data_IF_728218774666
#
_entry.id   IF_728218774666
#
_cell.length_a   1.000
_cell.length_b   1.000
_cell.length_c   1.000
_cell.angle_alpha   90.00
_cell.angle_beta   90.00
_cell.angle_gamma   90.00
#
_symmetry.space_group_name_H-M   'P 1'
#
loop_
_entity.id
_entity.type
_entity.pdbx_description
1 polymer ?
#
# COMPACT_ATOMS: atom_id res chain seq x y z
N UNK A 1 -16.43 0.30 -19.51
CA UNK A 1 -15.18 0.09 -19.67
C UNK A 1 -14.03 0.98 -18.79
N UNK A 2 -14.13 2.00 -19.13
CA UNK A 2 -13.15 3.27 -18.32
C UNK A 2 -12.74 3.07 -16.93
N UNK A 3 -14.27 2.87 -16.10
CA UNK A 3 -14.01 2.78 -14.71
C UNK A 3 -13.31 1.67 -14.16
N UNK A 4 -13.17 0.91 -15.04
CA UNK A 4 -13.03 -0.98 -14.98
C UNK A 4 -11.59 -0.90 -14.91
N UNK A 5 -11.06 0.32 -15.75
CA UNK A 5 -9.42 0.09 -16.48
C UNK A 5 -8.95 1.11 -15.34
N UNK A 6 -10.01 2.54 -14.57
CA UNK A 6 -9.38 2.95 -13.96
C UNK A 6 -8.92 2.18 -12.92
N UNK A 7 -9.93 1.56 -12.38
CA UNK A 7 -9.95 0.50 -10.77
C UNK A 7 -8.86 0.02 -10.80
N UNK A 8 -8.64 -1.09 -12.00
CA UNK A 8 -7.44 -1.91 -12.25
C UNK A 8 -6.05 -1.25 -12.34
N UNK A 9 -6.24 -0.20 -12.73
CA UNK A 9 -4.46 0.37 -12.71
C UNK A 9 -4.48 1.10 -11.25
N UNK A 10 -5.37 1.47 -10.70
CA UNK A 10 -5.27 1.96 -9.34
C UNK A 10 -5.14 1.04 -8.41
N UNK A 11 -5.77 -0.34 -8.72
CA UNK A 11 -5.27 -1.48 -7.80
C UNK A 11 -3.46 -1.85 -8.06
N UNK A 12 -3.40 -2.46 -9.08
CA UNK A 12 -1.82 -2.72 -9.54
C UNK A 12 -0.80 -1.69 -8.67
N UNK A 13 -1.36 -0.30 -8.89
CA UNK A 13 -0.60 1.07 -7.99
C UNK A 13 -0.45 0.13 -6.59
N UNK A 14 -1.43 0.20 -6.22
CA UNK A 14 -1.07 -0.12 -4.55
C UNK A 14 -0.61 -1.75 -4.52
N UNK A 15 -0.85 -2.76 -5.10
CA UNK A 15 -0.29 -4.36 -4.71
C UNK A 15 0.91 -4.21 -4.92
N UNK A 16 1.31 -3.46 -5.94
CA UNK A 16 3.22 -3.57 -6.46
C UNK A 16 3.45 -2.74 -5.22
N UNK A 17 3.49 -1.69 -5.03
CA UNK A 17 3.82 -0.98 -4.09
C UNK A 17 3.69 -1.63 -2.42
N UNK A 18 2.22 -2.31 -2.11
CA UNK A 18 2.27 -3.08 -0.95
C UNK A 18 3.65 -4.27 -1.08
N UNK A 19 3.73 -4.72 -2.12
CA UNK A 19 4.71 -5.98 -2.21
C UNK A 19 6.03 -5.37 -2.07
N UNK A 20 6.66 -4.56 -2.40
CA UNK A 20 7.82 -4.01 -2.23
C UNK A 20 7.73 -3.19 -0.79
N UNK A 21 6.79 -2.81 -0.32
CA UNK A 21 6.44 -2.16 1.15
C UNK A 21 6.95 -3.58 2.12
N UNK A 22 6.19 -4.68 2.20
CA UNK A 22 5.83 -5.65 2.72
C UNK A 22 7.49 -6.36 2.81
N UNK A 23 8.26 -6.13 1.61
CA UNK A 23 9.27 -6.90 1.28
C UNK A 23 10.50 -6.35 2.01
N UNK A 24 10.44 -4.84 2.24
CA UNK A 24 11.42 -4.27 2.74
C UNK A 24 11.37 -4.53 4.09
N UNK A 25 9.72 -4.46 4.97
CA UNK A 25 9.92 -4.54 5.88
C UNK A 25 10.25 -5.78 6.74
N UNK A 26 9.73 -6.72 5.47
CA UNK A 26 9.93 -7.86 6.40
C UNK A 26 11.54 -8.46 6.45
N UNK A 27 12.01 -7.82 5.37
CA UNK A 27 13.86 -8.06 5.34
C UNK A 27 14.35 -7.41 6.59
N UNK A 28 14.28 -6.75 6.66
CA UNK A 28 14.86 -5.64 7.78
C UNK A 28 14.20 -6.73 9.29
N UNK A 29 12.85 -7.13 9.13
CA UNK A 29 12.69 -7.61 10.60
C UNK A 29 13.41 -9.44 10.26
N UNK A 30 13.18 -10.00 9.55
CA UNK A 30 14.40 -10.95 9.24
C UNK A 30 15.87 -10.81 9.76
N UNK A 31 16.70 -9.97 9.39
CA UNK A 31 17.78 -9.59 9.77
C UNK A 31 17.94 -9.12 11.16
N UNK A 32 17.04 -8.64 11.92
CA UNK A 32 16.61 -8.21 13.39
C UNK A 32 17.05 -9.64 14.01
N UNK A 33 15.54 -10.48 13.76
CA UNK A 33 15.52 -11.83 13.99
C UNK A 33 17.19 -12.60 14.11
N UNK A 34 17.62 -12.76 12.98
CA UNK A 34 18.84 -13.47 13.10
C UNK A 34 20.04 -12.84 14.17
N UNK A 35 20.23 -11.77 13.78
CA UNK A 35 21.28 -10.85 14.10
C UNK A 35 21.40 -10.62 15.82
N UNK A 36 19.86 -10.36 16.40
CA UNK A 36 19.85 -9.92 17.71
C UNK A 36 19.36 -11.16 18.55
N UNK A 37 19.74 -11.17 19.34
CA UNK A 37 19.63 -12.87 20.33
C UNK A 37 18.67 -12.22 21.76
N UNK A 38 18.82 -10.59 21.68
CA UNK A 38 18.03 -9.91 22.81
C UNK A 38 16.58 -10.21 22.30
N UNK A 39 16.23 -10.35 21.01
CA UNK A 39 14.84 -10.18 20.51
C UNK A 39 14.48 -11.25 20.97
N UNK A 40 13.06 -10.63 21.52
CA UNK A 40 12.05 -12.15 21.20
C UNK A 40 10.99 -12.08 20.24
N UNK A 41 11.37 -13.11 19.32
CA UNK A 41 10.90 -13.68 18.17
C UNK A 41 9.32 -13.79 17.72
N UNK A 42 8.58 -13.92 18.82
CA UNK A 42 6.96 -14.09 19.00
C UNK A 42 6.72 -12.78 18.48
N UNK A 43 7.62 -12.06 20.21
CA UNK A 43 6.64 -10.69 20.43
C UNK A 43 6.95 -9.47 18.66
N UNK A 44 8.12 -9.94 18.29
CA UNK A 44 8.54 -8.97 17.11
C UNK A 44 8.02 -9.29 16.20
N UNK A 45 7.55 -10.65 15.46
CA UNK A 45 6.75 -11.65 14.85
C UNK A 45 5.15 -10.84 14.96
N UNK A 46 4.63 -10.53 16.07
CA UNK A 46 3.44 -10.26 16.21
C UNK A 46 2.95 -8.80 16.19
N UNK A 47 4.49 -7.93 16.10
CA UNK A 47 4.43 -6.27 16.48
C UNK A 47 4.11 -6.03 14.54
N UNK A 48 5.07 -6.79 14.14
CA UNK A 48 5.16 -6.89 12.44
C UNK A 48 4.04 -7.09 11.61
N UNK A 49 3.19 -8.03 12.33
CA UNK A 49 1.62 -8.60 11.80
C UNK A 49 0.72 -7.61 11.87
N UNK A 50 0.89 -6.98 12.91
CA UNK A 50 -0.50 -5.76 13.64
C UNK A 50 -0.11 -4.67 12.16
N UNK A 51 1.53 -4.03 12.24
CA UNK A 51 1.78 -2.89 11.14
C UNK A 51 1.06 -3.40 9.78
N UNK A 52 1.13 -4.86 9.52
CA UNK A 52 0.68 -5.23 7.96
C UNK A 52 -0.83 -5.22 8.20
N UNK A 53 -1.71 -5.02 8.97
CA UNK A 53 -2.77 -5.38 9.43
C UNK A 53 -3.41 -6.64 9.83
N UNK A 54 -3.11 -8.04 9.88
CA UNK A 54 -2.53 -9.01 10.09
C UNK A 54 -3.08 -9.54 11.61
N UNK A 55 -4.23 -10.50 11.37
CA UNK A 55 -4.53 -11.02 12.73
C UNK A 55 -3.32 -11.70 13.30
N UNK A 56 -2.68 -11.93 14.27
CA UNK A 56 -1.33 -12.53 14.63
C UNK A 56 -2.08 -14.12 15.10
N UNK A 57 -1.75 -15.07 14.86
CA UNK A 57 -2.14 -15.95 15.14
C UNK A 57 -2.02 -16.89 16.59
N UNK A 58 -2.80 -17.41 16.85
CA UNK A 58 -2.51 -17.70 18.63
C UNK A 58 -1.08 -19.00 19.04
N UNK A 59 -1.02 -19.44 18.15
CA UNK A 59 0.49 -20.53 18.28
C UNK A 59 1.23 -19.14 18.05
N UNK A 60 2.77 -19.39 18.60
CA UNK A 60 4.23 -19.04 18.73
C UNK A 60 4.58 -18.56 17.58
N UNK A 61 4.88 -17.67 16.93
CA UNK A 61 5.49 -17.30 16.00
C UNK A 61 7.16 -17.29 15.75
N UNK A 62 7.57 -17.67 15.18
CA UNK A 62 8.76 -17.77 14.34
C UNK A 62 9.13 -16.79 13.18
N UNK A 63 10.54 -16.88 12.95
CA UNK A 63 11.47 -16.40 11.81
C UNK A 63 10.30 -16.56 10.68
N UNK A 64 10.14 -18.43 10.40
CA UNK A 64 9.83 -18.67 8.96
C UNK A 64 8.29 -18.79 9.24
N UNK A 65 7.34 -18.96 10.27
CA UNK A 65 6.23 -18.56 10.37
C UNK A 65 5.55 -17.39 9.99
N UNK A 66 6.34 -16.60 10.46
CA UNK A 66 6.20 -15.65 9.85
C UNK A 66 6.43 -14.93 8.61
N UNK A 67 7.70 -15.15 8.05
CA UNK A 67 7.94 -15.39 6.64
C UNK A 67 6.89 -16.15 5.49
N UNK A 68 5.76 -17.62 6.40
CA UNK A 68 5.35 -18.33 5.17
C UNK A 68 3.60 -17.00 5.54
N UNK A 69 3.32 -16.47 6.27
CA UNK A 69 2.33 -15.71 6.73
C UNK A 69 2.29 -14.68 5.87
N UNK A 70 3.39 -13.87 5.34
CA UNK A 70 3.64 -12.47 4.95
C UNK A 70 4.81 -12.17 3.76
N UNK A 71 4.98 -13.14 3.44
CA UNK A 71 5.51 -13.61 1.79
C UNK A 71 4.68 -15.00 1.22
N UNK A 72 4.96 -16.00 1.71
CA UNK A 72 4.16 -16.85 1.20
C UNK A 72 2.74 -17.26 0.75
N UNK A 73 2.12 -16.84 1.70
CA UNK A 73 0.52 -17.03 1.81
C UNK A 73 -0.21 -16.91 0.36
N UNK A 74 -0.80 -17.40 -0.16
CA UNK A 74 -1.51 -17.41 -1.40
C UNK A 74 -3.01 -17.10 -1.24
N UNK A 75 -3.51 -16.92 -0.18
CA UNK A 75 -5.04 -17.46 0.41
C UNK A 75 -5.47 -16.25 1.33
N UNK A 76 -4.82 -14.85 1.34
CA UNK A 76 -5.53 -13.84 2.09
C UNK A 76 -6.37 -13.23 0.94
N UNK A 77 -7.51 -12.91 1.01
CA UNK A 77 -8.75 -12.65 0.75
C UNK A 77 -8.21 -10.75 -0.36
N UNK A 78 -7.81 -10.36 1.10
CA UNK A 78 -7.35 -9.10 1.15
C UNK A 78 -6.39 -8.50 0.49
N UNK A 79 -5.47 -9.91 0.30
CA UNK A 79 -4.08 -9.59 -0.51
C UNK A 79 -2.93 -9.13 0.42
N UNK A 80 -3.16 -9.05 1.66
CA UNK A 80 -1.94 -8.94 2.30
C UNK A 80 -0.38 -10.05 3.55
N UNK A 81 -0.54 -10.57 1.96
CA UNK A 81 1.11 -11.37 1.65
C UNK A 81 1.62 -10.92 0.26
N UNK A 82 2.65 -11.02 0.34
CA UNK A 82 3.92 -10.55 -0.91
C UNK A 82 2.93 -11.27 -2.52
N UNK A 83 2.86 -12.55 -2.22
CA UNK A 83 2.24 -13.71 -2.72
C UNK A 83 1.31 -13.18 -3.39
N UNK A 84 0.57 -12.74 -2.32
CA UNK A 84 -1.18 -12.56 -2.59
C UNK A 84 -1.29 -10.73 -3.59
N UNK A 85 -0.38 -10.15 -3.22
CA UNK A 85 -0.32 -8.43 -3.79
C UNK A 85 0.06 -8.84 -5.30
N UNK A 86 1.36 -9.76 -5.09
CA UNK A 86 1.46 -9.92 -6.73
C UNK A 86 0.31 -10.55 -7.57
N UNK A 87 0.06 -11.51 -7.41
CA UNK A 87 -1.33 -12.54 -7.72
C UNK A 87 -2.45 -11.66 -7.89
N UNK A 88 -2.36 -10.53 -7.19
CA UNK A 88 -3.72 -9.83 -7.42
C UNK A 88 -3.21 -8.65 -8.24
N UNK A 89 -2.32 -7.87 -8.04
CA UNK A 89 -1.80 -6.76 -9.54
C UNK A 89 -1.94 -7.65 -10.97
N UNK A 90 -1.15 -9.15 -10.83
CA UNK A 90 -1.44 -9.55 -12.06
C UNK A 90 -2.78 -9.60 -12.80
N UNK A 91 -3.40 -10.05 -11.79
CA UNK A 91 -5.24 -10.64 -12.02
C UNK A 91 -5.16 -9.39 -12.61
N UNK A 92 -5.42 -8.30 -12.01
CA UNK A 92 -5.62 -6.82 -12.77
C UNK A 92 -5.09 -6.10 -14.28
N UNK A 93 -4.12 -6.17 -14.25
CA UNK A 93 -3.47 -6.65 -14.97
C UNK A 93 -3.85 -7.46 -16.60
N UNK A 94 -4.06 -8.49 -16.00
CA UNK A 94 -4.60 -9.24 -17.02
C UNK A 94 -6.26 -8.23 -17.70
N UNK A 95 -6.79 -8.22 -17.12
CA UNK A 95 -8.48 -7.70 -16.87
C UNK A 95 -7.89 -6.17 -17.14
N UNK A 96 -6.74 -5.66 -17.48
CA UNK A 96 -6.76 -4.33 -18.16
C UNK A 96 -6.08 -4.48 -19.48
N UNK A 97 -5.58 -5.46 -19.99
CA UNK A 97 -4.35 -5.78 -21.00
C UNK A 97 -4.56 -4.61 -21.92
N UNK A 98 -5.88 -3.76 -22.42
CA UNK A 98 -5.87 -2.98 -23.23
C UNK A 98 -5.29 -1.64 -22.78
N UNK A 99 -5.20 -1.32 -21.72
CA UNK A 99 -4.74 -0.17 -21.15
C UNK A 99 -3.23 0.00 -20.03
N UNK A 100 -2.88 -1.31 -20.17
CA UNK A 100 -1.23 -1.70 -19.77
C UNK A 100 -0.45 -1.58 -20.79
N UNK A 101 0.85 -1.74 -20.71
CA UNK A 101 1.84 -1.82 -22.03
C UNK A 101 2.20 -3.32 -22.01
N UNK A 102 2.64 -4.24 -22.97
CA UNK A 102 2.99 -5.56 -23.41
C UNK A 102 3.88 -5.53 -22.21
N UNK A 103 5.02 -4.55 -22.05
CA UNK A 103 6.43 -4.81 -20.92
C UNK A 103 5.69 -4.87 -19.66
N UNK A 104 4.80 -3.93 -18.98
CA UNK A 104 4.03 -3.83 -17.89
C UNK A 104 3.67 -5.38 -17.60
N UNK A 105 2.62 -5.70 -18.61
CA UNK A 105 2.17 -7.23 -18.46
C UNK A 105 3.27 -8.42 -18.43
N UNK A 106 4.11 -8.19 -18.96
CA UNK A 106 5.41 -9.32 -18.81
C UNK A 106 5.81 -9.38 -17.88
N UNK A 107 6.24 -8.10 -17.58
CA UNK A 107 7.01 -7.45 -15.82
C UNK A 107 6.24 -8.40 -14.94
N UNK A 108 4.85 -7.90 -14.42
CA UNK A 108 3.76 -8.74 -13.71
C UNK A 108 3.65 -10.05 -13.99
N UNK A 109 3.34 -10.83 -14.90
CA UNK A 109 3.42 -11.74 -15.53
C UNK A 109 4.75 -12.86 -15.09
N UNK A 110 6.08 -12.59 -15.76
CA UNK A 110 7.16 -13.07 -15.20
C UNK A 110 7.31 -13.14 -13.89
N UNK A 111 6.96 -12.23 -12.81
CA UNK A 111 7.40 -12.16 -11.27
C UNK A 111 6.27 -13.21 -10.99
N UNK A 112 4.93 -13.39 -11.41
CA UNK A 112 4.34 -14.39 -11.06
C UNK A 112 4.42 -15.47 -10.73
N UNK A 113 5.29 -15.82 -12.40
CA UNK A 113 5.36 -17.36 -12.56
C UNK A 113 6.46 -17.69 -11.72
N UNK A 114 7.13 -16.90 -11.51
CA UNK A 114 8.86 -17.53 -10.89
C UNK A 114 8.52 -17.73 -9.28
N UNK A 115 7.58 -16.82 -8.41
CA UNK A 115 7.22 -17.07 -7.00
C UNK A 115 7.55 -18.46 -6.79
N UNK A 116 7.18 -19.29 -7.16
CA UNK A 116 7.34 -20.75 -6.61
C UNK A 116 8.23 -21.03 -6.54
N UNK A 117 9.46 -20.76 -7.71
CA UNK A 117 11.08 -21.27 -7.47
C UNK A 117 11.59 -20.29 -6.46
N UNK A 118 11.38 -19.40 -6.57
CA UNK A 118 12.13 -17.90 -5.03
C UNK A 118 11.59 -18.29 -4.29
N UNK A 119 10.44 -19.28 -3.62
CA UNK A 119 10.02 -19.29 -2.48
C UNK A 119 11.09 -20.69 -2.29
N UNK A 120 10.93 -21.67 -3.05
CA UNK A 120 11.85 -23.25 -2.92
C UNK A 120 13.45 -22.42 -2.68
N UNK A 121 13.56 -21.82 -3.29
CA UNK A 121 15.23 -20.51 -3.26
C UNK A 121 15.48 -20.12 -2.19
N UNK A 122 14.25 -19.22 -1.63
CA UNK A 122 14.38 -18.66 -0.44
C UNK A 122 14.63 -19.98 0.72
N UNK A 123 14.16 -21.13 0.85
CA UNK A 123 13.77 -22.05 1.86
C UNK A 123 15.01 -22.36 2.07
N UNK A 124 16.20 -22.52 0.74
CA UNK A 124 17.51 -23.31 0.75
C UNK A 124 18.22 -21.99 1.29
N UNK A 125 18.31 -20.75 1.07
CA UNK A 125 19.35 -19.64 0.83
C UNK A 125 19.11 -18.63 2.44
N UNK A 126 17.78 -18.64 2.32
CA UNK A 126 17.14 -17.89 3.30
C UNK A 126 16.28 -16.78 2.76
N UNK A 127 15.20 -15.69 3.35
CA UNK A 127 14.42 -15.60 3.17
C UNK A 127 14.47 -14.29 2.43
N UNK A 128 15.85 -13.58 2.50
CA UNK A 128 16.03 -12.66 1.83
C UNK A 128 16.35 -13.00 -0.07
N UNK A 129 16.45 -13.67 -0.11
CA UNK A 129 16.31 -14.18 -1.90
C UNK A 129 15.14 -13.67 -2.29
N UNK A 130 13.96 -14.44 -1.62
CA UNK A 130 13.09 -13.98 -2.60
C UNK A 130 12.73 -12.29 -1.80
N UNK A 131 13.08 -12.03 -1.09
CA UNK A 131 12.59 -9.99 -1.02
C UNK A 131 12.93 -9.57 -1.52
N UNK A 132 14.75 -9.81 -1.97
CA UNK A 132 15.51 -8.98 -2.58
C UNK A 132 14.85 -8.90 -3.87
N UNK A 133 14.52 -10.22 -4.62
CA UNK A 133 14.06 -10.80 -5.51
C UNK A 133 12.46 -9.65 -5.76
N UNK A 134 11.68 -9.52 -5.39
CA UNK A 134 10.52 -8.85 -5.02
C UNK A 134 10.72 -7.32 -5.41
N UNK A 135 11.61 -6.48 -4.22
CA UNK A 135 11.79 -5.58 -4.49
C UNK A 135 12.30 -4.89 -5.59
N UNK A 136 13.72 -5.75 -6.49
CA UNK A 136 13.78 -5.56 -7.68
C UNK A 136 12.78 -5.77 -8.58
N UNK A 137 11.82 -7.24 -7.99
CA UNK A 137 10.53 -6.71 -9.75
C UNK A 137 9.88 -5.47 -9.84
N UNK A 138 9.23 -5.13 -8.46
CA UNK A 138 8.70 -3.85 -7.85
C UNK A 138 8.81 -2.56 -8.96
N UNK A 139 10.94 -2.71 -8.41
CA UNK A 139 11.63 -1.33 -8.92
C UNK A 139 11.56 -1.74 -10.55
N UNK A 140 11.64 -2.62 -10.88
CA UNK A 140 11.36 -2.61 -12.46
C UNK A 140 9.83 -2.38 -12.68
N UNK A 141 8.95 -3.08 -12.39
CA UNK A 141 7.82 -2.62 -12.62
C UNK A 141 7.39 -1.15 -12.95
N UNK A 142 7.88 -0.19 -11.62
CA UNK A 142 7.62 1.20 -12.05
C UNK A 142 8.65 1.91 -12.90
N UNK A 143 10.05 1.32 -13.15
CA UNK A 143 10.63 2.49 -14.03
C UNK A 143 10.14 1.67 -15.89
N UNK A 144 8.96 0.56 -15.92
CA UNK A 144 8.90 0.22 -17.16
C UNK A 144 7.30 1.16 -17.36
N UNK A 145 6.31 1.09 -15.68
CA UNK A 145 5.48 2.39 -16.21
C UNK A 145 5.93 3.71 -16.19
N UNK A 146 6.64 4.39 -15.70
CA UNK A 146 7.25 5.54 -16.78
C UNK A 146 7.39 5.91 -17.70
N UNK A 147 7.88 4.58 -18.13
CA UNK A 147 8.70 4.76 -19.67
C UNK A 147 8.10 4.20 -20.75
N UNK A 148 7.27 3.58 -20.44
CA UNK A 148 5.93 2.74 -21.50
C UNK A 148 4.46 3.54 -21.33
N UNK A 149 3.89 4.00 -20.16
CA UNK A 149 2.82 4.61 -20.19
C UNK A 149 2.65 5.62 -20.53
N UNK A 150 1.77 5.88 -21.65
CA UNK A 150 1.07 7.97 -22.02
C UNK A 150 0.83 8.01 -20.49
N UNK A 151 1.01 9.38 -20.08
CA UNK A 151 0.70 9.85 -19.07
C UNK A 151 -0.62 10.77 -18.94
N UNK A 152 -1.67 9.40 -19.23
CA UNK A 152 -3.23 9.38 -19.59
C UNK A 152 -3.56 9.37 -17.98
N UNK A 153 -5.30 9.51 -17.65
CA UNK A 153 -5.90 9.12 -17.18
C UNK A 153 -5.63 7.44 -16.45
N UNK A 154 -5.10 6.45 -17.40
CA UNK A 154 -4.48 5.62 -16.25
C UNK A 154 -3.84 5.39 -15.66
N UNK A 155 -2.55 6.14 -16.13
CA UNK A 155 -1.27 5.91 -15.60
C UNK A 155 -1.66 7.01 -14.32
N UNK A 156 -2.31 8.14 -13.60
CA UNK A 156 -2.53 9.13 -12.65
C UNK A 156 -3.39 8.08 -11.92
N UNK A 157 -4.52 7.12 -12.65
CA UNK A 157 -4.89 6.06 -11.28
C UNK A 157 -3.94 5.57 -10.64
N UNK A 158 -2.79 4.49 -11.55
CA UNK A 158 -1.68 3.81 -10.96
C UNK A 158 -1.46 4.74 -9.85
N UNK A 159 -0.42 6.26 -10.00
CA UNK A 159 0.56 6.76 -9.41
C UNK A 159 -0.46 6.96 -7.97
N UNK A 160 -1.65 7.85 -7.97
CA UNK A 160 -2.52 7.55 -6.98
C UNK A 160 -2.97 6.46 -5.48
N UNK A 161 -2.86 5.59 -6.95
CA UNK A 161 -3.05 4.12 -5.74
C UNK A 161 -1.74 3.79 -4.93
N UNK A 162 -0.54 4.02 -5.67
CA UNK A 162 1.02 3.89 -5.26
C UNK A 162 1.19 4.75 -4.23
N UNK A 163 0.75 6.18 -4.26
CA UNK A 163 0.39 7.15 -3.39
C UNK A 163 0.36 6.97 -1.91
N UNK A 164 -1.37 6.46 -2.21
CA UNK A 164 -1.81 6.43 -1.20
C UNK A 164 -1.23 4.99 -0.23
N UNK A 165 -1.11 4.29 -0.58
CA UNK A 165 -0.03 2.68 -0.35
C UNK A 165 0.74 3.38 0.12
N UNK A 166 1.57 3.86 0.26
CA UNK A 166 2.92 4.87 0.50
C UNK A 166 2.67 5.54 2.07
N UNK A 167 1.24 6.45 1.22
CA UNK A 167 0.87 7.14 2.71
C UNK A 167 0.78 6.13 4.45
N UNK A 168 -0.34 5.16 3.51
CA UNK A 168 -0.78 4.40 4.80
C UNK A 168 0.41 3.04 5.49
N UNK A 169 1.40 2.93 4.90
CA UNK A 169 1.61 2.21 5.22
C UNK A 169 3.04 2.62 5.92
N UNK A 170 4.02 3.75 5.91
CA UNK A 170 4.61 5.16 6.28
C UNK A 170 3.88 5.14 7.88
N UNK A 171 2.01 5.45 7.97
CA UNK A 171 1.97 5.83 9.29
C UNK A 171 1.84 4.60 9.74
N UNK A 172 1.38 3.13 9.41
CA UNK A 172 1.68 2.38 10.14
C UNK A 172 2.92 1.82 11.10
N UNK A 173 4.02 2.11 9.85
CA UNK A 173 5.23 1.99 9.96
C UNK A 173 5.43 2.77 11.67
N UNK A 174 5.00 4.78 11.33
CA UNK A 174 5.34 5.24 12.60
C UNK A 174 4.69 5.05 13.62
N UNK A 175 3.42 4.17 14.05
CA UNK A 175 1.95 3.72 14.58
C UNK A 175 2.82 3.36 15.74
N UNK A 176 3.57 1.69 14.84
CA UNK A 176 4.33 0.68 15.92
C UNK A 176 5.25 1.24 16.64
N UNK A 177 5.82 2.44 16.61
CA UNK A 177 6.85 3.18 16.97
C UNK A 177 5.99 4.68 18.07
N UNK A 178 4.87 4.43 18.89
CA UNK A 178 4.22 5.46 19.35
C UNK A 178 4.53 4.82 20.58
N UNK A 179 5.37 5.81 21.64
CA UNK A 179 5.41 4.80 23.42
C UNK A 179 7.07 4.85 22.95
N UNK A 180 7.72 4.47 22.11
CA UNK A 180 8.83 4.16 22.02
C UNK A 180 10.32 5.07 22.58
N UNK A 181 10.99 5.05 23.29
CA UNK A 181 12.38 5.99 23.36
C UNK A 181 12.64 6.69 22.41
N UNK A 182 12.76 7.69 22.91
CA UNK A 182 13.34 8.68 21.95
C UNK A 182 14.72 8.00 21.33
N UNK A 183 15.59 7.47 22.01
CA UNK A 183 16.76 6.75 21.47
C UNK A 183 16.81 5.35 21.28
N UNK A 184 15.66 5.36 21.04
CA UNK A 184 15.19 3.56 20.27
C UNK A 184 15.99 3.16 19.06
N UNK A 185 16.69 1.96 18.96
CA UNK A 185 17.44 1.43 17.86
C UNK A 185 16.18 1.18 16.36
N UNK A 186 15.20 1.24 17.74
CA UNK A 186 13.54 1.02 16.66
C UNK A 186 13.37 2.09 15.06
N UNK A 187 13.71 3.04 15.33
CA UNK A 187 13.53 4.68 14.61
C UNK A 187 14.84 4.34 13.51
N UNK A 188 15.63 3.47 13.34
CA UNK A 188 16.40 2.95 12.14
C UNK A 188 16.14 1.97 11.69
N UNK A 189 14.91 1.16 12.14
CA UNK A 189 14.30 0.00 11.67
C UNK A 189 13.02 0.48 10.52
N UNK A 190 12.93 1.52 11.13
CA UNK A 190 11.56 2.66 10.22
C UNK A 190 12.56 2.72 8.95
N UNK A 191 13.53 3.45 9.27
CA UNK A 191 14.14 4.08 8.27
C UNK A 191 14.43 3.26 7.46
N UNK A 192 15.53 1.87 7.62
CA UNK A 192 15.61 0.90 6.48
C UNK A 192 14.41 0.56 5.77
N UNK A 193 13.03 0.03 6.65
CA UNK A 193 12.17 -0.22 6.28
C UNK A 193 11.64 0.46 5.23
N UNK A 194 11.35 1.75 5.44
CA UNK A 194 11.29 2.64 4.36
C UNK A 194 12.26 2.95 2.92
N UNK A 195 13.53 2.17 2.95
CA UNK A 195 14.49 2.58 2.02
C UNK A 195 14.89 4.13 2.29
N UNK A 196 14.68 4.92 3.53
CA UNK A 196 15.13 5.90 4.03
C UNK A 196 16.11 6.19 4.46
N UNK A 197 17.01 5.49 5.05
CA UNK A 197 18.33 5.53 5.83
C UNK A 197 19.21 6.16 5.58
N UNK A 198 19.95 6.34 4.27
CA UNK A 198 20.84 6.63 3.63
C UNK A 198 20.27 8.22 3.48
N UNK A 199 19.32 8.34 2.65
CA UNK A 199 18.80 10.01 2.85
C UNK A 199 18.18 10.84 4.04
N UNK A 200 18.41 10.32 4.91
CA UNK A 200 18.28 10.70 6.47
C UNK A 200 19.63 11.02 6.85
N UNK A 201 20.33 9.97 7.17
CA UNK A 201 21.84 10.24 7.29
C UNK A 201 22.59 11.39 6.51
N UNK A 202 22.42 11.72 5.02
CA UNK A 202 22.70 12.88 4.34
C UNK A 202 22.30 14.04 4.88
N UNK A 203 20.70 13.93 5.24
CA UNK A 203 19.45 14.63 5.56
C UNK A 203 20.52 16.14 6.84
N UNK A 204 20.34 14.79 8.11
CA UNK A 204 20.88 15.42 9.30
C UNK A 204 22.08 15.13 9.34
N UNK A 205 23.23 14.60 8.94
CA UNK A 205 24.48 14.85 9.52
C UNK A 205 24.72 13.12 10.37
N UNK A 206 23.71 12.53 10.56
CA UNK A 206 24.34 11.66 11.08
C UNK A 206 23.83 11.66 12.78
N UNK A 207 22.81 12.18 12.77
CA UNK A 207 21.95 12.46 13.71
C UNK A 207 20.80 11.60 14.26
N UNK A 208 21.11 10.31 14.82
CA UNK A 208 19.89 9.77 14.91
C UNK A 208 18.69 10.34 16.40
N UNK A 209 17.80 10.93 16.15
CA UNK A 209 16.73 11.24 17.24
C UNK A 209 15.45 11.19 16.47
N UNK A 210 14.41 10.79 17.50
CA UNK A 210 13.26 10.08 16.73
C UNK A 210 12.44 11.27 16.33
N UNK A 211 12.81 12.13 16.68
CA UNK A 211 11.76 13.70 16.43
C UNK A 211 12.25 14.00 14.99
N UNK A 212 13.38 14.07 14.69
CA UNK A 212 13.81 14.13 13.37
C UNK A 212 13.61 13.01 12.65
N UNK A 213 13.38 11.59 13.01
CA UNK A 213 13.07 11.01 12.09
C UNK A 213 11.66 10.64 11.92
N UNK A 214 10.69 11.20 12.34
CA UNK A 214 9.17 11.74 12.65
C UNK A 214 9.01 12.66 11.69
N UNK A 215 9.99 13.53 11.62
CA UNK A 215 9.85 14.99 10.82
C UNK A 215 10.24 14.41 9.62
N UNK A 216 11.07 13.89 9.26
CA UNK A 216 11.50 13.46 8.21
C UNK A 216 10.68 12.81 7.13
N UNK A 217 10.06 11.56 8.13
CA UNK A 217 8.90 10.46 7.43
C UNK A 217 7.55 11.02 7.12
N UNK A 218 7.10 12.70 8.12
CA UNK A 218 5.34 13.12 7.75
C UNK A 218 5.87 14.19 6.95
N UNK A 219 6.97 15.00 6.88
CA UNK A 219 7.18 15.99 6.12
C UNK A 219 7.94 16.35 5.08
N UNK A 220 9.18 15.50 5.28
CA UNK A 220 10.10 15.76 3.83
C UNK A 220 9.41 16.02 2.65
N UNK A 221 9.63 16.77 1.83
CA UNK A 221 9.08 17.43 0.51
C UNK A 221 10.13 16.42 -1.01
N UNK A 222 10.61 15.97 -0.39
CA UNK A 222 11.64 15.34 -1.49
C UNK A 222 11.46 13.43 -1.62
N UNK A 223 11.65 13.28 -0.21
CA UNK A 223 11.61 11.57 -0.34
C UNK A 223 10.36 10.66 -0.41
N UNK A 224 10.65 10.28 -1.68
CA UNK A 224 9.67 9.61 -2.15
C UNK A 224 8.42 8.96 -1.22
N UNK A 225 8.70 8.42 -0.26
CA UNK A 225 7.83 7.86 0.73
C UNK A 225 7.78 8.80 2.19
N UNK A 226 8.31 9.81 2.15
CA UNK A 226 7.39 10.87 2.97
C UNK A 226 5.80 10.29 3.22
N UNK A 227 5.41 10.86 3.93
CA UNK A 227 3.92 11.56 3.68
C UNK A 227 3.44 12.73 3.22
N UNK A 228 3.76 13.55 3.36
CA UNK A 228 4.11 14.87 2.88
C UNK A 228 4.24 14.82 1.61
N UNK A 229 5.28 14.37 1.15
CA UNK A 229 5.24 13.93 -0.79
C UNK A 229 4.60 12.96 -1.15
N UNK A 230 3.86 11.93 -0.85
CA UNK A 230 3.09 10.94 -1.31
C UNK A 230 1.65 11.99 -1.43
N UNK A 231 1.46 12.50 -0.31
CA UNK A 231 0.03 13.01 -0.51
C UNK A 231 -0.39 14.16 -1.45
N UNK A 232 0.92 15.06 -1.44
CA UNK A 232 1.27 16.09 -2.49
C UNK A 232 1.00 15.61 -4.23
N UNK A 233 1.17 14.33 -4.31
CA UNK A 233 1.42 13.50 -5.52
C UNK A 233 0.03 12.81 -5.86
N UNK A 234 0.06 12.57 -4.85
CA UNK A 234 -1.96 12.18 -5.04
C UNK A 234 -2.72 13.34 -5.63
N UNK A 235 -2.72 14.49 -4.62
CA UNK A 235 -3.10 15.21 -4.87
C UNK A 235 -2.77 15.86 -6.35
N UNK A 236 -1.91 16.24 -6.67
CA UNK A 236 -1.41 16.64 -8.24
C UNK A 236 -2.42 15.81 -9.50
N UNK A 237 -2.23 13.96 -8.88
CA UNK A 237 -2.97 13.59 -10.40
C UNK A 237 -4.30 13.68 -9.95
N UNK A 238 -5.00 13.53 -8.88
CA UNK A 238 -6.39 13.87 -8.62
C UNK A 238 -6.62 15.15 -9.08
N UNK A 239 -5.99 16.18 -9.20
CA UNK A 239 -6.27 17.29 -9.68
C UNK A 239 -5.96 17.43 -11.39
N UNK A 240 -5.43 16.65 -11.83
CA UNK A 240 -5.21 16.59 -13.46
C UNK A 240 -6.08 15.94 -13.85
N UNK A 241 -7.02 14.60 -13.14
CA UNK A 241 -7.91 13.55 -13.41
C UNK A 241 -9.38 14.70 -13.13
N UNK A 242 -8.77 15.67 -12.51
CA UNK A 242 -10.59 16.50 -12.14
C UNK A 242 -10.69 17.66 -13.18
N UNK A 243 -9.73 18.12 -14.12
CA UNK A 243 -9.52 18.98 -14.84
C UNK A 243 -10.20 18.73 -16.52
N UNK A 244 -11.37 19.11 -16.58
CA UNK A 244 -12.73 18.96 -17.19
C UNK A 244 -12.35 20.16 -17.44
N UNK A 245 -12.35 20.76 -18.64
CA UNK A 245 -12.73 22.11 -19.38
C UNK A 245 -13.75 22.87 -19.14
N UNK A 246 -14.88 22.19 -18.87
CA UNK A 246 -16.45 23.05 -19.05
C UNK A 246 -17.42 22.79 -17.78
N UNK A 247 -16.12 22.68 -16.47
CA UNK A 247 -16.94 22.74 -14.81
C UNK A 247 -15.89 24.19 -14.57
N UNK A 248 -16.51 25.36 -15.09
CA UNK A 248 -16.31 26.71 -14.20
C UNK A 248 -16.74 26.81 -13.15
N UNK A 249 -17.64 26.28 -12.26
CA UNK A 249 -18.47 26.64 -10.98
C UNK A 249 -18.58 24.65 -10.89
N UNK A 250 -17.97 23.91 -10.25
CA UNK A 250 -18.14 22.71 -9.73
C UNK A 250 -17.79 22.51 -7.73
N UNK A 251 -18.25 22.16 -7.11
CA UNK A 251 -17.73 21.07 -6.16
C UNK A 251 -16.43 20.47 -5.96
N UNK A 252 -15.90 21.00 -5.25
CA UNK A 252 -14.24 20.05 -5.90
C UNK A 252 -14.92 18.24 -5.27
N UNK A 253 -14.49 17.47 -5.64
CA UNK A 253 -14.48 16.32 -5.70
C UNK A 253 -14.40 15.78 -3.90
N UNK A 254 -14.83 14.39 -3.83
CA UNK A 254 -14.97 14.32 -1.84
C UNK A 254 -12.89 14.14 -2.04
N UNK A 255 -12.62 13.02 -2.83
CA UNK A 255 -11.38 12.77 -2.54
C UNK A 255 -10.41 13.84 -2.65
N UNK A 256 -10.30 14.59 -3.72
CA UNK A 256 -9.68 16.03 -3.47
C UNK A 256 -9.40 16.94 -2.56
N UNK A 257 -11.47 17.45 -2.07
CA UNK A 257 -11.48 17.83 -0.30
C UNK A 257 -10.93 17.14 0.36
N UNK A 258 -11.03 16.06 0.52
CA UNK A 258 -10.21 15.28 1.33
C UNK A 258 -8.74 15.07 1.67
N UNK A 259 -8.24 15.12 0.75
CA UNK A 259 -6.43 15.01 -0.02
C UNK A 259 -6.15 16.55 0.89
N UNK A 260 -6.72 17.88 0.24
CA UNK A 260 -6.56 18.88 -0.07
C UNK A 260 -6.22 19.36 1.86
N UNK A 261 -7.40 18.79 2.41
CA UNK A 261 -7.58 19.06 3.67
C UNK A 261 -5.85 18.49 4.34
N UNK A 262 -6.06 17.27 4.50
CA UNK A 262 -5.12 16.46 5.19
C UNK A 262 -3.76 16.32 4.73
N UNK A 263 -3.31 17.12 3.49
CA UNK A 263 -2.08 17.54 2.96
C UNK A 263 -1.73 19.27 3.58
N UNK A 264 -2.62 20.22 3.81
CA UNK A 264 -2.56 21.31 4.24
C UNK A 264 -2.36 21.32 5.56
N UNK A 265 -2.86 20.45 6.37
CA UNK A 265 -3.32 20.16 7.96
C UNK A 265 -1.54 19.67 8.40
N UNK A 266 -0.87 19.09 7.15
CA UNK A 266 0.62 19.05 7.67
C UNK A 266 1.60 19.84 7.14
N UNK A 267 1.15 20.72 6.01
CA UNK A 267 1.70 21.72 5.74
C UNK A 267 1.92 22.91 6.53
N UNK A 268 0.81 23.15 7.42
CA UNK A 268 0.76 24.44 8.13
C UNK A 268 1.04 23.69 9.80
N UNK A 269 1.53 22.97 10.22
CA UNK A 269 1.85 22.23 11.38
C UNK A 269 2.66 23.54 11.73
N UNK A 270 2.23 23.69 13.34
CA UNK A 270 3.21 24.60 14.06
C UNK A 270 4.93 23.55 14.03
N UNK A 271 5.89 23.73 14.00
CA UNK A 271 7.38 23.81 14.86
C UNK A 271 7.17 22.94 16.21
N UNK A 272 7.21 21.82 16.39
CA UNK A 272 7.29 21.01 17.52
C UNK A 272 6.13 20.58 18.20
N UNK A 273 5.23 20.41 17.46
CA UNK A 273 3.58 19.75 17.72
C UNK A 273 3.38 18.61 16.86
N UNK A 274 4.89 17.46 16.06
CA UNK A 274 4.47 16.66 15.76
C UNK A 274 4.40 15.75 16.49
N UNK A 275 5.23 15.73 17.53
CA UNK A 275 5.57 14.71 18.32
C UNK A 275 4.46 14.88 19.74
N UNK A 276 3.86 15.20 20.06
CA UNK A 276 2.25 15.86 21.49
C UNK A 276 1.25 15.21 20.60
N UNK A 277 0.95 14.92 19.18
CA UNK A 277 -0.16 14.77 19.24
C UNK A 277 0.35 13.69 18.34
N UNK A 278 1.22 12.40 17.89
CA UNK A 278 1.57 11.80 17.05
C UNK A 278 0.61 10.92 16.70
N UNK A 279 0.23 10.50 17.70
CA UNK A 279 -0.66 9.37 17.73
C UNK A 279 -1.50 9.54 17.04
N UNK A 280 -2.91 10.56 17.78
CA UNK A 280 -3.74 11.12 16.67
C UNK A 280 -3.87 11.35 15.83
N UNK A 281 -2.58 12.07 15.53
CA UNK A 281 -2.05 12.54 13.74
C UNK A 281 -1.94 11.35 13.11
N UNK A 282 -1.35 10.56 13.24
CA UNK A 282 -1.45 8.98 12.40
C UNK A 282 -2.52 8.25 12.33
N UNK A 283 -3.20 8.22 13.15
CA UNK A 283 -4.51 7.36 13.36
C UNK A 283 -5.89 8.62 12.32
N UNK A 284 -5.97 10.16 12.51
CA UNK A 284 -6.18 10.92 11.71
C UNK A 284 -5.97 10.38 9.83
N UNK A 285 -4.39 10.31 9.66
CA UNK A 285 -3.95 10.44 8.67
C UNK A 285 -4.26 8.92 7.59
N UNK A 286 -4.34 7.94 8.45
CA UNK A 286 -5.02 6.98 8.38
C UNK A 286 -6.42 6.53 8.13
N UNK A 287 -7.35 7.31 8.80
CA UNK A 287 -8.63 7.52 8.04
C UNK A 287 -8.89 8.50 7.26
N UNK A 288 -8.24 9.45 7.21
CA UNK A 288 -8.06 10.12 5.64
C UNK A 288 -7.37 9.47 4.54
N UNK A 289 -6.80 8.57 5.12
CA UNK A 289 -6.25 7.88 3.58
C UNK A 289 -8.10 6.92 3.46
N UNK A 290 -8.29 6.08 4.29
CA UNK A 290 -9.53 4.84 4.23
C UNK A 290 -10.74 6.00 3.15
N UNK A 291 -11.30 6.91 3.62
CA UNK A 291 -12.33 8.39 3.44
C UNK A 291 -11.81 8.44 2.13
N UNK A 292 -10.62 9.02 1.34
CA UNK A 292 -10.19 9.44 0.14
C UNK A 292 -10.53 7.71 -0.66
N UNK A 293 -10.40 6.86 -0.52
CA UNK A 293 -9.98 5.61 -1.37
C UNK A 293 -11.60 5.31 -1.39
N UNK A 294 -12.11 5.05 -0.54
CA UNK A 294 -13.77 5.43 -0.32
C UNK A 294 -14.56 6.38 -1.16
N UNK A 295 -13.96 7.76 -1.48
CA UNK A 295 -14.32 8.68 -2.08
C UNK A 295 -14.30 8.41 -3.77
N UNK A 296 -12.56 8.16 -3.97
CA UNK A 296 -12.16 7.68 -5.51
C UNK A 296 -13.34 6.13 -5.71
N UNK A 297 -13.28 5.88 -4.87
CA UNK A 297 -13.95 4.14 -5.71
C UNK A 297 -15.37 5.25 -5.77
N UNK A 298 -16.07 5.72 -5.29
CA UNK A 298 -17.64 6.27 -5.26
C UNK A 298 -17.83 7.28 -7.15
N UNK A 299 -16.61 8.24 -6.85
CA UNK A 299 -16.20 8.76 -8.03
C UNK A 299 -16.05 8.14 -9.32
N UNK A 300 -14.95 7.38 -9.58
CA UNK A 300 -14.29 6.60 -10.68
C UNK A 300 -14.45 5.01 -10.94
N UNK A 301 -14.62 4.36 -9.55
CA UNK A 301 -14.62 3.16 -9.98
C UNK A 301 -15.65 2.30 -10.29
N UNK A 302 -17.39 3.07 -10.30
CA UNK A 302 -18.25 2.66 -10.38
C UNK A 302 -18.34 1.31 -10.56
N UNK A 303 -18.79 0.66 -9.71
CA UNK A 303 -19.37 -0.92 -9.43
C UNK A 303 -20.71 -0.74 -10.60
N UNK A 304 -20.58 -1.60 -11.33
CA UNK A 304 -21.84 -2.33 -11.79
C UNK A 304 -22.90 -2.36 -10.55
N UNK A 305 -23.88 -1.69 -10.68
CA UNK A 305 -24.90 -1.85 -9.69
C UNK A 305 -24.98 -3.17 -9.52
N UNK A 306 -24.67 -3.59 -7.76
CA UNK A 306 -25.24 -4.45 -7.72
C UNK A 306 -26.59 -5.07 -7.95
N UNK A 307 -26.51 -6.14 -8.76
CA UNK A 307 -27.68 -6.48 -9.50
C UNK A 307 -28.36 -7.30 -7.95
N UNK A 308 -29.28 -6.76 -6.88
CA UNK A 308 -30.50 -7.71 -6.31
C UNK A 308 -30.94 -8.86 -7.28
N UNK A 309 -30.68 -9.72 -7.01
CA UNK A 309 -31.57 -10.63 -7.24
C UNK A 309 -32.63 -11.03 -6.07
N UNK A 310 -33.37 -9.38 -6.81
CA UNK A 310 -35.12 -9.84 -6.27
C UNK A 310 -35.92 -10.54 -6.64
N UNK A 311 -36.78 -11.49 -6.10
CA UNK A 311 -37.36 -13.04 -6.62
C UNK A 311 -36.53 -13.71 -7.10
N UNK A 312 -36.22 -14.74 -6.09
CA UNK A 312 -36.13 -16.04 -6.56
C UNK A 312 -36.92 -16.69 -4.71
N UNK A 313 -38.19 -16.60 -4.59
CA UNK A 313 -39.03 -16.63 -3.84
C UNK A 313 -40.81 -16.21 -4.52
N UNK A 314 -40.91 -16.18 -5.07
CA UNK A 314 -42.57 -16.23 -5.66
C UNK A 314 -42.96 -17.68 -6.23
N UNK A 315 -43.05 -18.95 -5.99
CA UNK A 315 -43.93 -20.21 -6.59
C UNK A 315 -45.49 -19.48 -6.38
N UNK A 316 -45.73 -19.12 -7.57
CA UNK A 316 -47.05 -19.30 -8.07
C UNK A 316 -47.94 -20.31 -8.51
N UNK A 317 -48.91 -21.03 -7.36
CA UNK A 317 -49.33 -22.00 -7.64
C UNK A 317 -49.94 -21.99 -9.22
N UNK A 318 -49.76 -22.87 -10.17
CA UNK A 318 -51.01 -23.35 -10.95
C UNK A 318 -52.23 -23.24 -10.62
N UNK A 319 -53.28 -22.74 -10.85
CA UNK A 319 -54.62 -22.91 -10.90
C UNK A 319 -55.25 -23.70 -11.88
N UNK A 320 -55.23 -24.79 -12.05
CA UNK A 320 -56.42 -25.53 -12.75
C UNK A 320 -57.22 -26.01 -11.73
N UNK A 321 -58.77 -25.93 -12.19
CA UNK A 321 -60.16 -26.77 -12.70
C UNK A 321 -61.13 -25.74 -11.94
N UNK A 322 -61.43 -24.38 -13.37
CA UNK A 322 -63.26 -24.63 -13.28
C UNK A 322 -63.55 -26.15 -13.87
N UNK A 323 -64.53 -26.08 -13.20
CA UNK A 323 -65.39 -27.13 -13.62
C UNK A 323 -66.44 -27.15 -15.20
N UNK A 324 -66.51 -27.46 -15.91
CA UNK A 324 -67.85 -28.13 -16.75
C UNK A 324 -67.81 -29.20 -17.34
#
# INVERSE_FOLDING_TARGET
>A
MLARNAESLYWIGRYVERADDTARILDVTVHQLLEDSSVDPDHTSRTLLRVLGIEPPKSTLDMWSLTDLVAFARSNADGNSIVGSISAARENARGAREVTSTEMWECLNTTYNALAERERAARRLGPHEFLSFVEGRAAMFAGLADSTLSRDDGYRFMVLGRALERVDMTVRLLLARVGDRASSPAWVTVLRSAGAHDTYLRTYRGALDAGRVVEFMLLDRLFPRSVFYSLRLAEQHLDELHNRPYDRVGATGEAQRLLGRTRSELEFLRPGLVLDSLESRLLGLQQSCREVGEALALDYFHLAPWVAWTDAGRAVPAAEAGAT
#
